data_IF_650545410764
#
_entry.id   IF_650545410764
#
_cell.length_a   1.000
_cell.length_b   1.000
_cell.length_c   1.000
_cell.angle_alpha   90.00
_cell.angle_beta   90.00
_cell.angle_gamma   90.00
#
_symmetry.space_group_name_H-M   'P 1'
#
loop_
_entity.id
_entity.type
_entity.pdbx_description
1 polymer ?
#
# COMPACT_ATOMS: atom_id res chain seq x y z
N UNK A 1 13.76 17.13 16.84
CA UNK A 1 13.01 16.62 18.21
C UNK A 1 11.74 16.21 17.75
N UNK A 2 11.50 15.16 17.55
CA UNK A 2 10.46 13.82 17.18
C UNK A 2 8.99 14.33 17.80
N UNK A 3 8.33 14.95 17.23
CA UNK A 3 6.92 15.00 17.57
C UNK A 3 6.02 13.65 17.53
N UNK A 4 6.96 12.48 17.87
CA UNK A 4 5.89 11.46 18.53
C UNK A 4 5.58 11.33 20.01
N UNK A 5 4.22 11.28 19.95
CA UNK A 5 3.55 11.50 21.02
C UNK A 5 4.50 12.09 22.19
N UNK A 6 5.15 13.00 22.74
CA UNK A 6 4.91 13.11 24.22
C UNK A 6 3.47 12.55 24.65
N UNK A 7 3.11 12.06 25.87
CA UNK A 7 2.19 11.65 26.64
C UNK A 7 0.93 12.58 26.74
N UNK A 8 1.11 13.50 26.28
CA UNK A 8 -0.46 14.38 26.49
C UNK A 8 -1.19 14.91 25.96
N UNK A 9 -0.84 14.71 24.46
CA UNK A 9 -1.33 15.43 23.25
C UNK A 9 -2.54 13.84 23.05
N UNK A 10 -3.96 14.38 23.14
CA UNK A 10 -5.11 13.21 22.23
C UNK A 10 -4.51 12.54 20.97
N UNK A 11 -4.37 11.61 20.96
CA UNK A 11 -4.19 10.62 19.70
C UNK A 11 -5.04 11.01 18.14
N UNK A 12 -4.35 11.24 17.67
CA UNK A 12 -4.88 11.85 16.43
C UNK A 12 -5.79 10.69 15.39
N UNK A 13 -7.16 11.40 14.72
CA UNK A 13 -7.97 9.95 14.26
C UNK A 13 -7.61 9.77 13.03
N UNK A 14 -7.80 8.90 12.62
CA UNK A 14 -7.73 8.16 11.54
C UNK A 14 -8.81 7.20 10.88
N UNK A 15 -9.19 7.43 10.02
CA UNK A 15 -10.08 6.45 8.93
C UNK A 15 -9.10 5.67 7.72
N UNK A 16 -9.53 4.64 7.46
CA UNK A 16 -8.70 4.08 6.37
C UNK A 16 -9.95 2.57 5.58
N UNK A 17 -10.15 3.16 4.50
CA UNK A 17 -11.07 2.68 3.69
C UNK A 17 -10.15 1.67 2.88
N UNK A 18 -10.56 0.35 2.94
CA UNK A 18 -9.78 -0.41 1.91
C UNK A 18 -10.63 -2.15 2.11
N UNK A 19 -9.37 -2.85 1.52
CA UNK A 19 -10.10 -4.24 1.67
C UNK A 19 -9.69 -4.83 3.49
N UNK A 20 -10.52 -5.92 3.57
CA UNK A 20 -10.27 -6.29 5.13
C UNK A 20 -9.85 -8.31 4.59
N UNK A 21 -9.21 -9.34 5.00
CA UNK A 21 -9.39 -9.84 4.07
C UNK A 21 -8.66 -11.45 4.68
N UNK A 22 -9.15 -12.89 4.72
CA UNK A 22 -8.03 -14.25 5.13
C UNK A 22 -7.02 -14.46 4.41
N UNK A 23 -5.46 -14.28 4.60
CA UNK A 23 -4.79 -14.66 3.96
C UNK A 23 -4.01 -16.08 3.83
N UNK A 24 -4.34 -17.07 3.60
CA UNK A 24 -3.99 -18.83 3.86
C UNK A 24 -3.04 -18.64 3.25
N UNK A 25 -1.45 -18.85 4.25
CA UNK A 25 0.05 -19.30 3.70
C UNK A 25 -0.05 -20.46 4.07
N UNK A 26 0.34 -21.52 2.24
CA UNK A 26 0.90 -22.89 2.55
C UNK A 26 2.29 -22.52 1.76
N UNK A 27 3.04 -23.41 2.74
CA UNK A 27 4.42 -23.65 2.30
C UNK A 27 4.62 -24.84 2.09
N UNK A 28 4.79 -25.23 0.86
CA UNK A 28 5.06 -26.71 -0.18
C UNK A 28 6.46 -26.74 0.26
N UNK A 29 6.68 -28.02 0.26
CA UNK A 29 8.26 -28.67 0.26
C UNK A 29 8.76 -28.78 -1.04
N UNK A 30 10.21 -28.30 -1.29
CA UNK A 30 10.72 -28.24 -2.56
C UNK A 30 10.37 -29.63 -3.59
N UNK A 31 10.48 -30.66 -2.73
CA UNK A 31 10.38 -31.89 -3.49
C UNK A 31 8.69 -32.14 -3.98
N UNK A 32 7.90 -31.11 -3.64
CA UNK A 32 6.72 -31.41 -4.59
C UNK A 32 6.16 -30.23 -5.24
N UNK A 33 6.78 -29.27 -5.69
CA UNK A 33 6.63 -28.63 -6.54
C UNK A 33 7.39 -28.24 -7.79
N UNK A 34 7.46 -28.85 -9.20
CA UNK A 34 8.80 -28.25 -9.89
C UNK A 34 8.18 -26.99 -10.29
N UNK A 35 9.55 -26.26 -10.62
CA UNK A 35 9.69 -24.96 -10.92
C UNK A 35 9.90 -25.11 -12.12
N UNK A 36 8.98 -24.64 -13.16
CA UNK A 36 9.69 -24.45 -14.90
C UNK A 36 9.76 -22.84 -14.60
N UNK A 37 11.29 -22.39 -15.20
CA UNK A 37 11.81 -21.51 -15.70
C UNK A 37 11.06 -21.14 -17.20
N UNK A 38 10.72 -20.21 -18.11
CA UNK A 38 10.67 -19.94 -19.40
C UNK A 38 11.23 -19.30 -19.81
N UNK A 39 11.90 -20.28 -21.30
CA UNK A 39 12.67 -19.33 -21.65
C UNK A 39 12.65 -18.09 -22.68
N UNK A 40 11.88 -17.54 -22.48
CA UNK A 40 10.96 -16.38 -22.85
C UNK A 40 11.48 -15.24 -22.06
N UNK A 41 12.02 -15.78 -20.65
CA UNK A 41 12.17 -14.58 -19.97
C UNK A 41 11.21 -14.25 -18.75
N UNK A 42 10.27 -15.34 -19.39
CA UNK A 42 8.85 -14.52 -18.52
C UNK A 42 8.88 -15.35 -16.74
N UNK A 43 8.37 -14.61 -16.09
CA UNK A 43 8.08 -15.35 -14.51
C UNK A 43 8.14 -16.92 -14.35
N UNK A 44 8.56 -17.57 -13.45
CA UNK A 44 8.90 -18.89 -13.19
C UNK A 44 7.44 -19.57 -12.96
N UNK A 45 7.05 -20.69 -13.42
CA UNK A 45 6.22 -20.92 -13.21
C UNK A 45 6.00 -22.24 -11.98
N UNK A 46 5.10 -22.29 -11.28
CA UNK A 46 4.84 -23.51 -10.10
C UNK A 46 4.10 -24.38 -10.86
N UNK A 47 4.38 -25.56 -10.68
CA UNK A 47 3.54 -27.08 -11.54
C UNK A 47 3.25 -27.63 -10.52
N UNK A 48 2.30 -28.04 -10.32
CA UNK A 48 1.26 -29.05 -8.96
C UNK A 48 1.17 -29.92 -10.16
N UNK A 49 1.11 -31.24 -9.57
CA UNK A 49 0.56 -32.67 -9.85
C UNK A 49 -0.78 -32.92 -9.63
N UNK A 50 -1.69 -33.14 -10.68
CA UNK A 50 -3.22 -33.29 -10.25
C UNK A 50 -3.67 -34.48 -9.24
N UNK A 51 -4.53 -34.35 -8.21
CA UNK A 51 -5.33 -35.69 -7.62
C UNK A 51 -4.09 -36.03 -6.69
N UNK A 52 -3.02 -35.79 -6.37
CA UNK A 52 -2.13 -36.20 -5.82
C UNK A 52 -2.16 -35.06 -4.40
N UNK A 53 -2.22 -35.74 -3.19
CA UNK A 53 -2.18 -34.83 -1.74
C UNK A 53 -0.72 -34.83 -1.92
N UNK A 54 -0.51 -33.72 -1.72
CA UNK A 54 0.65 -32.83 -1.24
C UNK A 54 0.79 -32.81 0.10
N UNK A 55 2.06 -32.76 0.67
CA UNK A 55 2.15 -32.35 2.14
C UNK A 55 2.44 -31.07 2.55
N UNK A 56 2.11 -29.99 2.97
CA UNK A 56 2.03 -28.70 3.18
C UNK A 56 3.62 -28.90 4.57
N UNK A 57 4.84 -27.94 4.75
CA UNK A 57 5.22 -27.61 5.36
C UNK A 57 4.20 -27.05 6.69
N UNK A 58 4.07 -25.95 5.94
CA UNK A 58 3.00 -24.98 6.87
C UNK A 58 1.87 -24.66 6.00
N UNK A 59 0.75 -24.59 6.90
CA UNK A 59 -0.42 -23.46 6.76
C UNK A 59 -0.88 -23.01 7.85
N UNK A 60 -1.12 -21.52 7.54
CA UNK A 60 -1.38 -20.72 8.11
C UNK A 60 -2.43 -19.55 7.70
N UNK A 61 -3.10 -19.04 8.47
CA UNK A 61 -4.22 -17.92 8.13
C UNK A 61 -4.11 -16.84 8.89
N UNK A 62 -3.67 -15.44 8.52
CA UNK A 62 -3.63 -14.54 8.93
C UNK A 62 -4.69 -13.53 8.52
N UNK A 63 -4.99 -12.05 9.33
CA UNK A 63 -6.01 -11.11 8.76
C UNK A 63 -4.95 -10.41 7.86
N UNK A 64 -5.15 -9.85 6.96
CA UNK A 64 -4.48 -8.98 5.59
C UNK A 64 -5.57 -8.03 4.62
N UNK A 65 -4.74 -8.00 3.91
CA UNK A 65 -5.77 -6.50 2.81
C UNK A 65 -5.39 -5.19 3.48
N UNK A 66 -5.54 -4.24 2.47
CA UNK A 66 -4.83 -3.07 2.82
C UNK A 66 -5.42 -2.25 3.74
N UNK A 67 -6.67 -2.12 4.02
CA UNK A 67 -7.65 -1.51 4.89
C UNK A 67 -7.54 -1.48 6.39
N UNK A 68 -7.11 -3.47 6.76
CA UNK A 68 -6.76 -4.35 7.69
C UNK A 68 -5.12 -3.66 8.00
N UNK A 69 -4.43 -3.88 7.31
CA UNK A 69 -2.88 -3.74 7.44
C UNK A 69 -2.87 -2.00 7.64
N UNK A 70 -2.89 -1.56 7.19
CA UNK A 70 -2.96 -0.16 7.43
C UNK A 70 -3.46 0.64 9.06
N UNK A 71 -4.84 0.05 8.84
CA UNK A 71 -5.78 0.44 10.07
C UNK A 71 -4.58 -0.18 11.27
N UNK A 72 -4.05 -0.93 11.21
CA UNK A 72 -3.01 -1.53 12.39
C UNK A 72 -2.08 -1.33 12.25
N UNK A 73 -1.09 -1.17 11.46
CA UNK A 73 0.01 -0.13 11.32
C UNK A 73 0.02 1.19 12.12
N UNK A 74 -1.73 2.07 11.62
CA UNK A 74 -1.90 3.61 12.11
C UNK A 74 -1.81 3.28 13.70
N UNK A 75 -2.99 2.13 14.37
CA UNK A 75 -3.20 1.77 15.71
C UNK A 75 -1.81 1.68 15.99
N UNK A 76 -0.68 0.88 16.21
CA UNK A 76 0.21 0.72 16.38
C UNK A 76 1.53 2.16 16.81
N UNK A 77 1.32 2.56 15.45
CA UNK A 77 1.82 3.86 15.46
C UNK A 77 1.26 5.17 16.33
N UNK A 78 0.24 4.50 17.20
CA UNK A 78 -0.18 5.31 18.19
C UNK A 78 -1.57 6.48 17.61
N UNK A 79 -1.82 6.05 16.45
CA UNK A 79 -3.35 6.83 15.71
C UNK A 79 -4.55 6.01 16.82
N UNK A 80 -5.44 7.07 16.58
CA UNK A 80 -6.97 6.25 17.06
C UNK A 80 -7.05 5.70 15.44
N UNK A 81 -7.07 4.72 15.36
CA UNK A 81 -7.86 4.01 13.81
C UNK A 81 -8.42 3.73 14.27
N UNK A 82 -9.98 3.65 13.10
CA UNK A 82 -11.19 2.88 12.29
C UNK A 82 -11.23 2.59 11.11
N UNK A 83 -11.51 1.24 10.52
CA UNK A 83 -11.35 0.77 9.50
C UNK A 83 -12.61 0.73 9.12
N UNK A 84 -12.92 0.84 7.69
CA UNK A 84 -14.04 0.93 6.84
C UNK A 84 -13.89 -0.19 5.78
N UNK A 85 -14.12 -1.23 6.29
CA UNK A 85 -14.26 -2.52 5.22
C UNK A 85 -15.56 -3.05 4.98
N UNK A 86 -15.76 -4.03 3.97
CA UNK A 86 -17.26 -4.18 3.73
C UNK A 86 -16.52 -6.21 4.24
N UNK A 87 -17.48 -7.16 4.72
CA UNK A 87 -16.97 -7.91 5.29
C UNK A 87 -18.20 -9.05 4.63
N UNK A 88 -18.23 -10.32 4.61
CA UNK A 88 -19.60 -11.34 4.89
C UNK A 88 -20.33 -11.52 5.93
N UNK A 89 -20.94 -11.92 6.14
CA UNK A 89 -21.67 -12.56 7.03
C UNK A 89 -21.20 -14.39 7.43
N UNK A 90 -19.82 -14.37 7.88
CA UNK A 90 -18.93 -15.79 8.22
C UNK A 90 -17.55 -15.65 9.27
N UNK A 91 -17.56 -16.87 9.44
CA UNK A 91 -16.17 -17.04 10.16
C UNK A 91 -15.06 -16.31 10.41
N UNK A 92 -14.93 -15.75 8.48
CA UNK A 92 -13.45 -14.95 8.11
C UNK A 92 -13.77 -13.63 9.06
N UNK A 93 -15.17 -12.97 8.35
CA UNK A 93 -15.72 -11.63 9.39
C UNK A 93 -15.23 -11.52 10.86
N UNK A 94 -15.38 -12.46 11.41
CA UNK A 94 -15.62 -12.47 12.94
C UNK A 94 -13.85 -12.80 13.66
N UNK A 95 -13.03 -13.47 12.45
CA UNK A 95 -12.09 -13.58 12.25
C UNK A 95 -11.11 -11.83 12.21
N UNK A 96 -11.40 -11.34 11.39
CA UNK A 96 -11.09 -9.88 10.67
C UNK A 96 -11.43 -8.98 11.99
N UNK A 97 -12.75 -8.79 12.49
CA UNK A 97 -13.26 -8.30 13.55
C UNK A 97 -12.36 -8.44 14.62
N UNK A 98 -12.20 -9.70 15.54
CA UNK A 98 -11.27 -10.39 16.45
C UNK A 98 -9.78 -9.62 16.80
N UNK A 99 -9.32 -9.73 15.01
CA UNK A 99 -7.86 -9.56 14.59
C UNK A 99 -7.95 -7.18 15.12
N UNK A 100 -8.76 -6.93 14.41
CA UNK A 100 -9.16 -5.05 14.68
C UNK A 100 -8.95 -4.78 16.17
N UNK A 101 -10.03 -5.48 16.62
CA UNK A 101 -10.22 -5.20 18.40
C UNK A 101 -9.17 -5.60 18.75
N UNK A 102 -7.82 -6.33 18.88
CA UNK A 102 -6.37 -6.92 19.09
C UNK A 102 -6.07 -5.66 19.01
N UNK A 103 -5.64 -5.20 17.75
CA UNK A 103 -5.02 -4.02 17.36
C UNK A 103 -5.68 -2.52 17.82
N UNK A 104 -6.20 -3.09 18.16
CA UNK A 104 -7.18 -1.61 18.87
C UNK A 104 -7.99 -1.00 17.67
N UNK A 105 -7.66 -0.91 17.02
CA UNK A 105 -8.59 -0.74 15.66
C UNK A 105 -10.26 -0.94 15.75
N UNK A 106 -10.95 0.48 15.35
CA UNK A 106 -12.18 0.69 15.70
C UNK A 106 -12.91 -0.34 14.82
N UNK A 107 -13.59 -0.94 14.96
CA UNK A 107 -14.91 -1.83 13.95
C UNK A 107 -15.96 -1.50 13.68
N UNK A 108 -16.08 0.23 14.10
CA UNK A 108 -17.93 1.32 14.04
C UNK A 108 -17.84 1.23 12.60
N UNK A 109 -17.04 1.74 11.81
CA UNK A 109 -17.37 1.52 10.44
C UNK A 109 -16.86 0.37 9.24
N UNK A 110 -17.36 -1.17 10.08
CA UNK A 110 -16.89 -2.38 9.41
C UNK A 110 -18.47 -2.35 9.01
N UNK A 111 -18.66 -3.02 7.53
CA UNK A 111 -19.92 -3.42 6.73
C UNK A 111 -20.43 -4.59 6.70
N UNK A 112 -21.25 -5.42 6.63
CA UNK A 112 -21.89 -6.21 6.50
C UNK A 112 -22.61 -6.73 5.11
N UNK A 113 -22.11 -7.44 4.21
CA UNK A 113 -22.69 -7.96 3.27
C UNK A 113 -23.65 -9.46 3.57
N UNK A 114 -24.63 -8.96 3.27
CA UNK A 114 -25.92 -10.69 3.30
C UNK A 114 -25.12 -11.49 1.72
N UNK A 115 -24.52 -11.16 0.96
CA UNK A 115 -24.87 -11.53 -0.30
C UNK A 115 -23.36 -12.33 -0.94
N UNK A 116 -22.25 -11.61 -0.16
CA UNK A 116 -20.64 -11.78 -0.46
C UNK A 116 -20.27 -12.73 0.50
N UNK A 117 -19.12 -13.26 0.52
CA UNK A 117 -18.63 -13.59 1.88
C UNK A 117 -17.31 -12.82 2.20
N UNK A 118 -16.86 -12.60 3.14
CA UNK A 118 -15.55 -12.08 3.19
C UNK A 118 -14.53 -12.85 2.47
N UNK A 119 -13.49 -11.81 1.86
CA UNK A 119 -12.64 -11.90 1.14
C UNK A 119 -11.41 -13.01 1.88
N UNK A 120 -10.77 -13.91 0.60
CA UNK A 120 -10.15 -14.97 1.00
C UNK A 120 -8.81 -15.09 -0.21
N UNK A 121 -7.40 -14.81 0.27
CA UNK A 121 -6.40 -14.78 -0.87
C UNK A 121 -5.68 -16.37 0.19
N UNK A 122 -5.41 -16.98 -1.26
CA UNK A 122 -4.36 -18.61 -0.73
C UNK A 122 -3.18 -17.90 -1.47
N UNK A 123 -2.40 -18.40 -0.75
CA UNK A 123 -0.62 -18.36 -1.32
C UNK A 123 -0.38 -19.33 -1.29
N UNK A 124 0.27 -20.12 -2.24
CA UNK A 124 1.04 -21.39 -2.54
C UNK A 124 2.73 -20.93 -2.55
N UNK A 125 3.48 -20.84 -1.73
CA UNK A 125 4.96 -20.79 -1.96
C UNK A 125 5.89 -21.68 -1.64
N UNK A 126 6.36 -21.84 -2.33
CA UNK A 126 7.57 -22.77 -2.46
C UNK A 126 8.90 -22.41 -1.31
N UNK A 127 9.55 -23.62 -1.46
CA UNK A 127 10.86 -23.04 -0.26
C UNK A 127 11.64 -21.23 -0.56
N UNK A 128 11.26 -21.18 -1.99
CA UNK A 128 12.43 -19.78 -2.55
C UNK A 128 11.23 -18.60 -2.20
N UNK A 129 10.24 -18.50 -1.74
CA UNK A 129 9.17 -17.45 -0.82
C UNK A 129 8.65 -16.75 -2.27
N UNK A 130 8.68 -17.18 -3.52
CA UNK A 130 7.88 -17.04 -4.46
C UNK A 130 6.56 -17.69 -4.88
N UNK A 131 5.59 -16.90 -4.46
CA UNK A 131 4.23 -17.16 -3.95
C UNK A 131 3.30 -17.23 -5.75
N UNK A 132 2.54 -17.78 -5.81
CA UNK A 132 1.35 -17.97 -6.65
C UNK A 132 -0.03 -17.72 -5.94
N UNK A 133 -0.68 -16.49 -5.98
CA UNK A 133 -1.54 -16.49 -4.92
C UNK A 133 -3.12 -16.26 -6.02
N UNK A 134 -3.68 -16.35 -5.68
CA UNK A 134 -5.33 -16.44 -5.59
C UNK A 134 -6.29 -15.72 -4.67
N UNK A 135 -7.39 -14.64 -5.00
CA UNK A 135 -7.64 -14.03 -4.52
C UNK A 135 -9.37 -13.65 -4.85
N UNK A 136 -9.94 -14.20 -3.83
CA UNK A 136 -10.99 -14.36 -3.86
C UNK A 136 -11.62 -12.97 -3.07
N UNK A 137 -11.90 -11.67 -3.96
CA UNK A 137 -12.41 -10.51 -2.68
C UNK A 137 -13.57 -10.20 -1.88
N UNK A 138 -14.56 -10.94 -2.38
CA UNK A 138 -16.10 -10.98 -2.09
C UNK A 138 -16.68 -9.55 -1.74
N UNK A 139 -16.99 -9.72 -0.27
CA UNK A 139 -17.90 -8.49 0.51
C UNK A 139 -17.04 -7.13 -0.31
N UNK A 140 -15.15 -7.15 0.07
CA UNK A 140 -14.42 -6.16 -0.33
C UNK A 140 -14.79 -5.32 -1.60
N UNK A 141 -15.84 -6.00 -2.60
CA UNK A 141 -15.71 -5.40 -3.96
C UNK A 141 -17.26 -4.83 -4.21
N UNK A 142 -17.63 -4.49 -3.06
CA UNK A 142 -19.51 -3.96 -3.04
C UNK A 142 -19.63 -2.84 -2.15
N UNK A 143 -18.46 -2.32 -1.77
CA UNK A 143 -18.73 -1.13 -1.12
C UNK A 143 -19.68 -0.36 -1.95
N UNK A 144 -20.58 0.61 -1.40
CA UNK A 144 -21.21 1.81 -2.31
C UNK A 144 -21.51 2.91 -1.92
N UNK A 145 -21.66 3.93 -2.72
CA UNK A 145 -22.11 5.18 -2.83
C UNK A 145 -22.25 6.04 -1.01
N UNK A 146 -23.94 4.90 -1.43
CA UNK A 146 -24.79 5.13 -0.37
C UNK A 146 -24.25 5.01 0.94
N UNK A 147 -23.31 3.83 1.59
CA UNK A 147 -22.90 3.32 2.40
C UNK A 147 -21.51 4.36 2.76
N UNK A 148 -20.81 4.67 2.07
CA UNK A 148 -19.54 6.28 2.02
C UNK A 148 -20.78 7.14 2.48
N UNK A 149 -21.54 7.54 1.95
CA UNK A 149 -22.13 8.98 2.18
C UNK A 149 -22.91 8.89 3.80
N UNK A 150 -23.28 8.13 4.57
CA UNK A 150 -23.57 6.98 5.41
C UNK A 150 -22.97 7.27 6.57
N UNK A 151 -21.42 6.55 6.13
CA UNK A 151 -20.63 6.56 7.02
C UNK A 151 -20.48 7.98 7.86
N UNK A 152 -20.14 7.80 9.31
CA UNK A 152 -19.99 9.08 10.37
C UNK A 152 -18.41 8.71 10.73
N UNK A 153 -17.59 9.59 9.75
CA UNK A 153 -15.81 9.44 9.97
C UNK A 153 -15.50 10.27 11.53
N UNK A 154 -16.64 11.08 11.66
CA UNK A 154 -16.28 12.05 12.55
C UNK A 154 -15.28 13.58 11.57
N UNK A 155 -14.40 14.06 12.76
CA UNK A 155 -13.12 14.37 12.15
C UNK A 155 -11.88 14.28 12.18
N UNK A 156 -11.48 12.91 11.60
CA UNK A 156 -10.61 12.56 11.14
C UNK A 156 -9.10 13.05 10.68
N UNK A 157 -8.36 13.34 11.52
CA UNK A 157 -7.09 14.41 10.73
C UNK A 157 -6.51 13.46 9.71
N UNK A 158 -6.19 11.89 9.25
CA UNK A 158 -6.62 11.20 7.88
C UNK A 158 -7.33 10.47 7.53
N UNK A 159 -7.67 10.26 6.54
CA UNK A 159 -8.28 9.83 5.43
C UNK A 159 -7.68 8.79 4.62
N UNK A 160 -7.18 7.47 4.84
CA UNK A 160 -6.24 6.63 3.67
C UNK A 160 -7.44 5.72 2.85
N UNK A 161 -6.92 5.92 1.76
CA UNK A 161 -7.47 4.71 0.92
C UNK A 161 -6.74 4.21 0.21
N UNK A 162 -7.00 2.76 0.84
CA UNK A 162 -6.19 1.89 0.38
C UNK A 162 -7.11 1.16 -1.16
N UNK A 163 -6.11 0.40 -1.75
CA UNK A 163 -6.96 -0.42 -3.02
C UNK A 163 -7.60 -0.67 -3.27
N UNK A 164 -9.02 -0.23 -4.06
CA UNK A 164 -9.95 -0.61 -4.21
C UNK A 164 -10.68 -0.99 -5.53
N UNK A 165 -11.39 -2.00 -5.59
CA UNK A 165 -11.76 -3.09 -6.60
C UNK A 165 -13.20 -2.91 -7.10
N UNK A 166 -13.60 -3.68 -8.32
CA UNK A 166 -14.73 -3.15 -8.78
C UNK A 166 -15.53 -2.40 -8.71
N UNK A 167 -16.77 -2.81 -7.23
CA UNK A 167 -17.90 -1.73 -7.90
C UNK A 167 -17.06 -0.48 -6.36
N UNK A 168 -16.47 -1.02 -5.70
CA UNK A 168 -16.07 -0.17 -4.15
C UNK A 168 -14.94 1.06 -5.11
N UNK A 169 -14.37 0.73 -6.38
CA UNK A 169 -13.45 1.55 -6.77
C UNK A 169 -13.99 3.19 -7.44
N UNK A 170 -15.67 2.36 -7.61
CA UNK A 170 -16.29 4.14 -8.17
C UNK A 170 -16.78 4.65 -6.57
N UNK A 171 -16.87 4.20 -5.78
CA UNK A 171 -16.79 5.13 -4.51
C UNK A 171 -15.55 6.37 -4.14
N UNK A 172 -14.49 5.90 -4.80
CA UNK A 172 -13.23 6.65 -4.75
C UNK A 172 -13.68 8.40 -4.45
N UNK A 173 -13.97 9.05 -5.49
CA UNK A 173 -14.14 10.32 -5.37
C UNK A 173 -15.39 10.89 -4.54
N UNK A 174 -16.17 10.01 -3.98
CA UNK A 174 -16.85 10.14 -2.91
C UNK A 174 -16.37 10.02 -1.31
N UNK A 175 -15.26 9.20 -1.09
CA UNK A 175 -14.39 8.87 -0.27
C UNK A 175 -13.54 10.08 -0.45
N UNK A 176 -13.33 11.29 -1.14
CA UNK A 176 -12.15 12.03 -1.37
C UNK A 176 -13.09 13.35 -0.83
N UNK A 177 -13.96 13.63 -1.53
CA UNK A 177 -15.02 14.85 -1.13
C UNK A 177 -14.98 14.64 0.50
N UNK A 178 -15.76 13.62 0.71
CA UNK A 178 -16.13 13.15 2.03
C UNK A 178 -14.78 13.55 3.25
N UNK A 179 -13.96 13.04 3.06
CA UNK A 179 -12.46 13.14 3.54
C UNK A 179 -12.50 15.24 3.69
N UNK A 180 -12.18 15.52 2.01
CA UNK A 180 -12.61 17.20 2.35
C UNK A 180 -13.73 18.15 3.74
N UNK A 181 -14.00 17.16 3.09
CA UNK A 181 -15.67 17.92 4.11
C UNK A 181 -15.09 17.79 5.45
N UNK A 182 -14.35 16.78 5.99
CA UNK A 182 -14.37 16.65 7.46
C UNK A 182 -12.49 17.38 7.27
N UNK A 183 -12.24 17.97 6.48
CA UNK A 183 -10.84 18.71 6.70
C UNK A 183 -9.72 17.35 7.18
N UNK A 184 -9.81 16.34 6.67
CA UNK A 184 -8.88 15.49 6.92
C UNK A 184 -7.72 15.59 5.66
N UNK A 185 -6.49 15.29 6.53
CA UNK A 185 -5.22 15.05 5.06
C UNK A 185 -5.98 13.85 4.43
N UNK A 186 -6.00 13.72 3.22
CA UNK A 186 -6.27 12.41 1.89
C UNK A 186 -5.06 11.90 1.70
N UNK A 187 -4.92 10.64 1.87
CA UNK A 187 -3.97 9.59 0.95
C UNK A 187 -4.23 9.01 0.70
N UNK A 188 -3.99 8.42 -0.95
CA UNK A 188 -4.49 7.01 -1.53
C UNK A 188 -3.42 5.81 -1.94
N UNK A 189 -3.40 4.89 -1.70
CA UNK A 189 -2.61 3.84 -2.71
C UNK A 189 -3.53 3.01 -3.51
N UNK A 190 -3.20 3.13 -4.93
CA UNK A 190 -3.75 3.18 -5.51
C UNK A 190 -3.37 1.54 -6.83
N UNK A 191 -4.44 0.79 -6.49
CA UNK A 191 -3.96 -0.77 -6.96
C UNK A 191 -4.05 -0.32 -8.65
N UNK A 192 -3.35 -1.77 -9.10
CA UNK A 192 -3.35 -1.90 -10.69
C UNK A 192 -4.70 -2.00 -11.32
N UNK A 193 -5.39 -2.96 -10.92
CA UNK A 193 -6.69 -2.71 -11.18
C UNK A 193 -7.92 -1.93 -10.81
N UNK A 194 -7.99 -0.67 -10.06
CA UNK A 194 -8.63 0.68 -10.05
C UNK A 194 -7.92 1.34 -11.18
N UNK A 195 -6.60 1.55 -10.98
CA UNK A 195 -5.72 2.57 -12.02
C UNK A 195 -6.60 2.32 -13.28
N UNK A 196 -6.47 0.97 -14.01
CA UNK A 196 -6.93 0.62 -15.40
C UNK A 196 -7.83 0.31 -15.77
N UNK A 197 -9.16 0.39 -14.83
CA UNK A 197 -10.29 -0.37 -14.92
C UNK A 197 -11.15 1.47 -14.26
N UNK A 198 -10.33 2.46 -14.02
CA UNK A 198 -11.22 3.97 -13.14
C UNK A 198 -10.23 5.10 -14.00
N UNK A 199 -8.89 4.82 -14.86
CA UNK A 199 -8.07 5.62 -15.16
C UNK A 199 -8.76 7.19 -15.25
N UNK A 200 -9.66 7.66 -15.50
CA UNK A 200 -10.30 9.02 -15.83
C UNK A 200 -11.11 9.07 -14.68
N UNK A 201 -11.56 8.65 -13.81
CA UNK A 201 -12.54 8.81 -12.58
C UNK A 201 -11.00 9.16 -11.53
N UNK A 202 -10.23 8.70 -11.32
CA UNK A 202 -9.07 8.17 -10.65
C UNK A 202 -8.10 9.99 -10.90
N UNK A 203 -7.63 10.21 -12.03
CA UNK A 203 -7.27 11.46 -12.74
C UNK A 203 -8.11 12.91 -12.30
N UNK A 204 -9.29 12.64 -12.35
CA UNK A 204 -10.71 13.94 -12.29
C UNK A 204 -10.32 14.13 -10.97
N UNK A 205 -10.67 12.71 -9.94
CA UNK A 205 -10.50 12.69 -8.31
C UNK A 205 -9.13 13.50 -7.79
N UNK A 206 -7.96 13.53 -8.18
CA UNK A 206 -6.42 13.65 -7.84
C UNK A 206 -6.53 15.15 -7.21
N UNK A 207 -7.24 15.77 -7.41
CA UNK A 207 -7.58 17.52 -7.12
C UNK A 207 -7.74 17.69 -5.45
N UNK A 208 -8.40 16.23 -5.23
CA UNK A 208 -9.01 16.06 -3.61
C UNK A 208 -7.86 15.05 -2.68
N UNK A 209 -6.41 14.87 -3.21
CA UNK A 209 -5.85 14.29 -2.70
C UNK A 209 -4.34 15.01 -2.12
N UNK A 210 -4.14 14.95 -1.21
CA UNK A 210 -2.77 15.57 -0.22
C UNK A 210 -1.43 14.76 -0.70
N UNK A 211 -1.66 13.07 -0.54
CA UNK A 211 -0.75 12.39 -1.15
C UNK A 211 -0.93 11.08 -2.22
N UNK A 212 -0.63 11.11 -3.31
CA UNK A 212 -0.58 9.84 -4.00
C UNK A 212 0.32 9.01 -3.46
N UNK A 213 0.34 7.09 -3.44
CA UNK A 213 1.31 6.53 -3.01
C UNK A 213 0.87 5.33 -4.41
N UNK A 214 1.76 4.90 -5.16
CA UNK A 214 2.17 3.61 -6.29
C UNK A 214 3.55 3.25 -5.86
N UNK A 215 3.50 2.15 -6.35
CA UNK A 215 4.64 0.83 -6.54
C UNK A 215 5.04 1.65 -8.46
N UNK A 216 6.29 1.21 -8.83
CA UNK A 216 6.96 1.57 -9.74
C UNK A 216 5.77 1.08 -10.77
N UNK A 217 5.17 -0.31 -10.73
CA UNK A 217 4.36 -0.94 -11.87
C UNK A 217 2.97 0.05 -12.36
N UNK A 218 2.47 0.33 -10.71
CA UNK A 218 1.01 1.44 -10.45
C UNK A 218 1.42 2.62 -11.66
N UNK A 219 2.47 3.30 -11.23
CA UNK A 219 2.98 4.42 -11.63
C UNK A 219 3.31 4.80 -13.41
N UNK A 220 4.15 3.31 -13.83
CA UNK A 220 4.05 3.37 -15.03
C UNK A 220 2.77 3.16 -16.03
N UNK A 221 1.49 2.14 -14.91
CA UNK A 221 0.00 2.02 -15.38
C UNK A 221 -0.95 3.37 -15.90
N UNK A 222 -0.12 4.67 -15.39
CA UNK A 222 -1.02 5.55 -15.37
C UNK A 222 -0.04 6.70 -16.76
N UNK A 223 1.06 5.77 -16.96
CA UNK A 223 1.90 6.86 -18.02
C UNK A 223 1.10 7.13 -19.36
N UNK A 224 0.28 6.42 -19.94
CA UNK A 224 -0.14 6.78 -21.25
C UNK A 224 -1.59 7.87 -21.03
N UNK A 225 -1.96 7.60 -20.06
CA UNK A 225 -3.20 8.86 -19.74
C UNK A 225 -2.39 9.78 -19.44
N UNK A 226 -1.80 10.08 -18.58
CA UNK A 226 -0.56 11.32 -18.32
C UNK A 226 0.18 12.00 -19.74
N UNK A 227 0.22 11.27 -20.83
CA UNK A 227 0.76 11.32 -21.83
C UNK A 227 -0.46 12.33 -22.82
N UNK A 228 -1.41 11.00 -22.42
CA UNK A 228 -2.07 11.98 -23.78
C UNK A 228 -3.19 13.26 -23.47
N UNK A 229 -2.71 13.52 -21.71
CA UNK A 229 -3.21 15.21 -21.23
C UNK A 229 -2.06 15.84 -21.05
N UNK A 230 -0.70 15.21 -22.01
CA UNK A 230 0.04 16.57 -22.12
C UNK A 230 1.47 16.06 -21.53
N UNK A 231 1.79 15.08 -20.48
CA UNK A 231 3.14 14.73 -20.03
C UNK A 231 3.83 15.02 -21.42
N UNK A 232 5.00 15.09 -20.69
CA UNK A 232 6.05 15.03 -22.40
C UNK A 232 6.55 13.59 -22.22
N UNK A 233 6.44 12.89 -23.38
CA UNK A 233 6.92 11.89 -23.71
C UNK A 233 9.01 11.94 -23.94
N UNK A 234 9.25 10.81 -22.79
CA UNK A 234 10.71 10.94 -22.32
C UNK A 234 11.50 11.02 -23.88
N UNK A 235 11.58 12.29 -24.65
CA UNK A 235 13.07 12.10 -25.21
C UNK A 235 14.36 11.84 -24.34
N UNK A 236 15.28 10.91 -25.26
CA UNK A 236 16.36 10.29 -25.00
C UNK A 236 17.80 11.36 -24.90
N UNK A 237 17.51 11.89 -23.30
CA UNK A 237 18.37 12.61 -22.84
C UNK A 237 19.11 11.76 -21.25
N UNK A 238 20.22 11.52 -21.20
CA UNK A 238 20.49 11.02 -19.92
C UNK A 238 20.59 12.35 -18.83
N UNK A 239 20.30 12.00 -17.68
CA UNK A 239 20.24 13.67 -16.77
C UNK A 239 20.83 12.17 -15.78
N UNK A 240 22.08 13.09 -15.34
CA UNK A 240 22.96 12.48 -14.65
C UNK A 240 22.34 11.91 -13.04
N UNK A 241 22.12 10.92 -12.74
CA UNK A 241 21.28 10.42 -11.34
C UNK A 241 22.09 9.51 -10.56
N UNK A 242 22.39 9.77 -9.64
CA UNK A 242 23.03 8.31 -9.21
C UNK A 242 23.09 7.05 -9.40
N UNK A 243 23.98 6.12 -9.20
CA UNK A 243 23.82 4.98 -9.70
C UNK A 243 22.24 3.94 -8.90
N UNK A 244 22.16 4.57 -7.93
CA UNK A 244 21.12 3.56 -7.10
C UNK A 244 19.54 4.15 -7.69
N UNK A 245 19.47 5.41 -8.43
CA UNK A 245 18.54 5.92 -8.50
C UNK A 245 17.50 5.52 -9.55
N UNK A 246 17.85 3.25 -9.85
CA UNK A 246 17.51 3.20 -11.32
C UNK A 246 16.16 3.41 -11.55
N UNK A 247 14.90 3.91 -11.28
CA UNK A 247 13.80 4.18 -11.50
C UNK A 247 13.81 5.39 -12.12
N UNK A 248 14.29 6.39 -11.31
CA UNK A 248 14.90 7.77 -12.15
C UNK A 248 15.76 7.62 -13.67
N UNK A 249 16.40 6.22 -13.82
CA UNK A 249 17.25 6.67 -14.92
C UNK A 249 16.49 5.75 -16.06
N UNK A 250 16.17 4.34 -15.81
CA UNK A 250 15.01 3.78 -16.71
C UNK A 250 13.70 4.02 -17.38
N UNK A 251 13.20 5.03 -16.09
CA UNK A 251 11.46 5.76 -16.43
C UNK A 251 10.85 4.65 -16.27
N UNK A 252 9.49 5.20 -16.56
CA UNK A 252 8.21 4.41 -16.54
C UNK A 252 7.57 4.24 -17.69
N UNK A 253 7.67 3.15 -17.84
CA UNK A 253 7.24 2.12 -19.66
C UNK A 253 6.26 1.43 -18.67
N UNK A 254 5.15 1.57 -20.31
CA UNK A 254 3.82 0.95 -20.26
C UNK A 254 3.15 1.20 -21.64
N UNK A 255 2.35 0.30 -22.11
CA UNK A 255 1.46 0.07 -23.57
C UNK A 255 2.61 0.91 -24.34
N UNK A 256 4.18 1.06 -24.96
CA UNK A 256 4.32 1.46 -25.85
C UNK A 256 4.90 2.89 -25.73
N UNK A 257 4.49 3.41 -24.55
CA UNK A 257 5.04 4.74 -23.99
C UNK A 257 5.73 4.53 -23.03
N UNK A 258 6.92 5.65 -22.97
CA UNK A 258 7.88 5.70 -21.89
C UNK A 258 8.06 7.36 -21.54
N UNK A 259 7.72 7.46 -20.10
CA UNK A 259 7.31 8.52 -19.79
C UNK A 259 9.04 8.56 -18.15
N UNK A 260 9.73 10.22 -18.08
CA UNK A 260 10.61 9.57 -16.66
C UNK A 260 9.81 10.01 -15.81
N UNK A 261 10.39 9.70 -14.79
CA UNK A 261 9.91 9.65 -13.23
C UNK A 261 9.94 11.00 -13.10
N UNK A 262 10.64 12.10 -13.37
CA UNK A 262 10.22 13.54 -12.81
C UNK A 262 8.89 14.11 -13.96
N UNK A 263 9.00 13.44 -14.94
CA UNK A 263 7.90 14.10 -15.82
C UNK A 263 6.68 13.63 -15.00
N UNK A 264 6.87 12.21 -14.73
CA UNK A 264 5.76 12.10 -13.60
C UNK A 264 5.34 12.85 -13.19
N UNK A 265 5.74 12.94 -12.28
CA UNK A 265 5.77 13.49 -10.67
C UNK A 265 5.10 15.32 -10.69
N UNK A 266 6.08 15.75 -11.89
CA UNK A 266 5.06 16.97 -12.62
C UNK A 266 3.61 16.90 -13.09
N UNK A 267 3.45 16.02 -13.78
CA UNK A 267 2.09 15.83 -14.36
C UNK A 267 1.20 15.27 -13.20
N UNK A 268 1.53 14.15 -12.42
CA UNK A 268 0.78 14.37 -10.58
C UNK A 268 0.93 15.58 -9.98
N UNK A 269 1.77 16.41 -9.77
CA UNK A 269 1.61 17.39 -9.13
C UNK A 269 0.68 18.75 -9.78
N UNK A 270 0.55 18.78 -10.99
CA UNK A 270 -0.09 19.42 -12.07
C UNK A 270 -2.00 18.74 -11.96
N UNK A 271 -2.00 18.01 -11.28
CA UNK A 271 -3.59 17.32 -10.72
C UNK A 271 -3.90 17.64 -9.45
N UNK A 272 -3.01 17.89 -8.70
CA UNK A 272 -3.36 18.11 -7.61
C UNK A 272 -2.45 17.75 -6.25
N UNK A 273 -2.25 16.49 -6.05
CA UNK A 273 -1.47 15.89 -5.14
C UNK A 273 -0.04 16.65 -5.11
N UNK A 274 0.10 17.02 -3.40
CA UNK A 274 1.09 18.13 -2.81
C UNK A 274 2.04 16.96 -2.75
N UNK A 275 2.57 15.80 -2.30
CA UNK A 275 3.23 14.52 -2.13
C UNK A 275 2.95 13.36 -3.37
N UNK A 276 3.83 12.93 -4.11
CA UNK A 276 3.89 11.55 -4.55
C UNK A 276 4.46 11.05 -4.32
N UNK A 277 4.39 9.45 -3.73
CA UNK A 277 5.36 8.03 -3.42
C UNK A 277 5.25 7.25 -5.00
N UNK A 278 6.32 7.03 -5.22
CA UNK A 278 6.85 5.80 -6.04
C UNK A 278 7.64 5.47 -5.31
N UNK A 279 7.08 3.80 -5.23
CA UNK A 279 8.18 2.69 -4.21
C UNK A 279 8.64 1.65 -5.52
N UNK A 280 9.73 1.25 -5.51
CA UNK A 280 10.09 0.38 -6.64
C UNK A 280 10.90 -0.70 -5.95
N UNK A 281 9.96 -1.42 -5.23
CA UNK A 281 10.36 -2.78 -4.19
C UNK A 281 11.88 -2.77 -3.69
N UNK A 282 12.79 -3.49 -3.61
CA UNK A 282 14.04 -3.86 -2.63
C UNK A 282 15.11 -2.44 -3.54
N UNK A 283 14.70 -1.87 -4.36
CA UNK A 283 15.52 -0.64 -5.06
C UNK A 283 15.08 0.72 -4.43
N UNK A 284 14.07 0.74 -3.69
CA UNK A 284 13.79 1.42 -2.64
C UNK A 284 12.61 2.71 -2.85
N UNK A 285 12.14 4.15 -2.80
CA UNK A 285 11.24 4.38 -2.59
C UNK A 285 11.57 6.31 -2.96
N UNK A 286 11.01 6.80 -3.97
CA UNK A 286 10.71 8.61 -4.28
C UNK A 286 10.11 8.83 -3.70
N UNK A 287 10.09 9.84 -3.10
CA UNK A 287 9.13 11.10 -2.48
C UNK A 287 9.16 12.45 -3.45
N UNK A 288 8.26 12.98 -4.14
CA UNK A 288 8.24 14.22 -4.51
C UNK A 288 6.94 15.00 -3.64
N UNK A 289 7.51 16.35 -3.59
CA UNK A 289 7.20 17.40 -3.40
C UNK A 289 7.40 18.41 -3.10
N UNK A 290 7.21 19.70 -2.68
CA UNK A 290 7.45 20.86 -2.73
C UNK A 290 9.04 21.26 -2.93
N UNK A 291 9.41 20.29 -1.93
CA UNK A 291 11.09 20.79 -2.14
C UNK A 291 12.29 19.71 -3.29
N UNK A 292 11.31 19.23 -4.00
CA UNK A 292 11.81 18.64 -5.22
C UNK A 292 11.89 16.53 -4.92
N UNK A 293 12.29 15.93 -5.30
CA UNK A 293 12.05 15.02 -5.31
C UNK A 293 13.34 14.16 -4.28
N UNK A 294 13.08 13.26 -3.06
CA UNK A 294 13.97 12.58 -2.81
C UNK A 294 13.38 11.57 -2.78
N UNK A 295 15.01 10.60 -2.63
CA UNK A 295 15.03 9.19 -3.03
C UNK A 295 15.52 8.51 -1.71
N UNK A 296 14.66 7.35 -0.70
CA UNK A 296 15.44 6.38 0.02
C UNK A 296 15.73 4.97 -0.59
N UNK A 297 17.21 4.95 -0.11
CA UNK A 297 17.28 3.10 -0.45
C UNK A 297 16.25 2.55 0.70
N UNK A 298 16.43 1.29 0.62
CA UNK A 298 15.85 0.10 1.57
C UNK A 298 16.45 0.17 2.95
N UNK A 299 15.98 0.11 4.05
CA UNK A 299 16.64 -0.07 5.40
C UNK A 299 16.87 -1.73 5.61
N UNK A 300 17.92 -2.03 5.73
CA UNK A 300 18.62 -3.72 5.67
C UNK A 300 17.47 -4.49 6.33
N UNK A 301 17.16 -5.86 5.98
CA UNK A 301 16.11 -6.84 6.00
C UNK A 301 16.54 -8.48 5.81
N UNK A 302 16.44 -9.17 6.69
CA UNK A 302 16.10 -10.53 6.48
C UNK A 302 15.09 -11.12 5.72
N UNK A 303 14.68 -11.17 4.30
CA UNK A 303 13.61 -11.00 3.67
C UNK A 303 13.20 -12.33 4.14
N UNK A 304 11.69 -12.59 4.92
CA UNK A 304 10.66 -13.69 4.90
C UNK A 304 9.72 -13.72 4.11
N UNK A 305 9.17 -12.60 3.60
CA UNK A 305 8.28 -12.43 3.04
C UNK A 305 7.99 -10.95 2.51
N UNK A 306 7.32 -10.56 1.25
CA UNK A 306 7.34 -9.32 0.81
C UNK A 306 5.84 -8.29 0.78
N UNK A 307 4.91 -9.12 1.21
CA UNK A 307 3.27 -9.43 1.60
C UNK A 307 3.49 -8.36 2.50
N UNK A 308 2.55 -6.97 2.21
CA UNK A 308 2.50 -6.21 3.34
C UNK A 308 3.50 -5.18 3.52
N UNK A 309 4.82 -4.93 2.81
CA UNK A 309 5.66 -4.19 2.83
C UNK A 309 5.36 -2.76 2.21
N UNK A 310 4.33 -2.88 1.01
CA UNK A 310 4.11 -1.23 0.86
C UNK A 310 2.55 -0.64 1.53
N UNK A 311 1.53 -1.47 2.24
CA UNK A 311 1.18 -1.05 3.09
C UNK A 311 1.80 -0.46 4.25
N UNK A 312 2.80 -0.50 5.01
CA UNK A 312 3.58 -0.70 6.08
C UNK A 312 4.93 0.49 5.74
N UNK A 313 5.57 0.74 4.49
CA UNK A 313 5.71 2.13 4.22
C UNK A 313 4.82 3.30 3.84
N UNK A 314 3.34 3.00 2.88
CA UNK A 314 2.98 3.96 3.07
C UNK A 314 2.14 4.39 4.10
N UNK A 315 1.69 4.35 4.79
CA UNK A 315 1.32 4.06 6.36
C UNK A 315 1.71 4.96 7.69
N UNK A 316 3.18 4.24 7.33
CA UNK A 316 4.04 5.27 8.44
C UNK A 316 4.60 6.27 7.24
N UNK A 317 4.91 6.36 6.53
CA UNK A 317 5.28 7.99 5.68
C UNK A 317 4.14 8.69 5.97
N UNK A 318 2.92 8.07 5.86
CA UNK A 318 1.36 9.10 5.71
C UNK A 318 1.68 9.74 7.26
N UNK A 319 1.60 8.44 7.99
CA UNK A 319 0.97 9.36 9.39
C UNK A 319 2.57 10.08 10.41
N UNK A 320 3.45 10.36 9.42
CA UNK A 320 4.55 11.45 10.03
C UNK A 320 4.63 12.33 8.98
N UNK A 321 4.26 12.54 7.49
CA UNK A 321 3.45 13.16 7.23
C UNK A 321 2.75 14.65 8.01
N UNK A 322 1.53 13.59 8.27
CA UNK A 322 0.57 14.76 9.02
C UNK A 322 1.10 15.05 10.39
N UNK A 323 1.78 14.57 10.94
CA UNK A 323 2.09 14.97 12.37
C UNK A 323 3.37 16.47 11.72
N UNK A 324 3.69 16.46 10.56
CA UNK A 324 4.38 17.45 10.23
C UNK A 324 5.92 17.39 10.67
N UNK A 325 6.36 16.19 10.52
CA UNK A 325 7.71 15.64 9.98
C UNK A 325 8.25 16.39 9.01
N UNK A 326 9.79 15.72 8.50
CA UNK A 326 10.07 16.22 7.73
C UNK A 326 10.14 15.40 6.51
N UNK A 327 10.26 15.65 5.20
CA UNK A 327 10.07 14.44 4.37
C UNK A 327 11.27 13.59 4.24
N UNK A 328 12.32 13.58 4.58
CA UNK A 328 13.40 13.07 4.88
C UNK A 328 13.02 11.77 6.00
N UNK A 329 12.64 12.52 7.06
CA UNK A 329 12.21 11.35 8.28
C UNK A 329 10.91 10.72 8.28
N UNK A 330 10.47 11.29 7.06
CA UNK A 330 9.28 10.46 6.87
C UNK A 330 9.31 8.99 6.26
N UNK A 331 10.41 9.18 4.87
CA UNK A 331 10.80 8.33 4.19
C UNK A 331 11.57 7.62 4.99
N UNK A 332 12.64 8.10 5.96
CA UNK A 332 13.21 6.54 6.98
C UNK A 332 12.33 6.14 7.74
N UNK A 333 11.60 6.29 8.61
CA UNK A 333 10.52 5.99 9.06
C UNK A 333 9.64 5.00 8.18
N UNK A 334 9.20 5.25 6.99
CA UNK A 334 8.78 4.43 6.39
C UNK A 334 9.55 3.26 5.64
N UNK A 335 10.84 3.58 5.38
CA UNK A 335 11.46 2.67 5.22
C UNK A 335 12.05 1.22 6.31
N UNK A 336 11.94 1.29 7.40
CA UNK A 336 12.19 1.10 8.36
C UNK A 336 11.05 0.18 9.21
N UNK A 337 9.56 0.35 8.87
CA UNK A 337 8.85 -0.20 9.04
C UNK A 337 8.64 -1.22 8.20
N UNK A 338 8.53 -0.82 6.68
CA UNK A 338 8.46 -1.75 5.64
C UNK A 338 9.75 -2.85 6.20
N UNK A 339 11.05 -2.57 6.23
CA UNK A 339 11.92 -3.65 6.40
C UNK A 339 11.69 -4.21 7.67
N UNK A 340 11.19 -3.88 8.51
CA UNK A 340 10.35 -4.84 10.03
C UNK A 340 9.68 -5.66 9.30
N UNK A 341 8.46 -5.52 8.37
CA UNK A 341 7.38 -6.29 7.75
C UNK A 341 7.82 -7.52 7.10
N UNK A 342 9.18 -6.99 5.98
CA UNK A 342 9.43 -8.61 5.45
C UNK A 342 10.21 -9.39 6.02
N UNK A 343 10.70 -9.07 7.21
CA UNK A 343 11.36 -10.05 8.23
C UNK A 343 10.53 -10.66 8.47
N UNK A 344 8.79 -10.79 8.38
CA UNK A 344 8.04 -11.78 8.86
C UNK A 344 7.19 -11.95 7.46
N UNK A 345 6.44 -13.69 7.76
CA UNK A 345 5.93 -14.24 6.68
C UNK A 345 4.85 -13.49 6.49
N UNK A 346 3.86 -13.24 7.08
CA UNK A 346 2.46 -12.19 7.06
C UNK A 346 2.81 -11.03 7.64
N UNK A 347 1.52 -10.03 6.82
CA UNK A 347 1.27 -8.51 6.76
C UNK A 347 1.60 -7.90 7.62
N UNK A 348 1.56 -8.23 9.36
CA UNK A 348 1.26 -7.16 10.16
C UNK A 348 2.48 -7.39 11.37
N UNK A 349 2.83 -8.90 11.55
CA UNK A 349 3.56 -9.05 13.06
C UNK A 349 4.94 -8.00 13.10
N UNK A 350 5.32 -7.55 11.48
CA UNK A 350 6.51 -7.14 11.65
C UNK A 350 6.40 -5.71 12.18
N UNK A 351 4.93 -5.08 12.20
CA UNK A 351 4.70 -3.36 11.95
C UNK A 351 4.76 -3.29 13.50
N UNK A 352 5.73 -2.16 13.44
CA UNK A 352 6.40 -1.33 14.42
C UNK A 352 5.35 -0.67 15.13
N UNK A 353 5.38 -0.68 16.73
CA UNK A 353 4.88 0.31 17.49
C UNK A 353 5.46 1.57 17.42
N UNK A 354 4.81 2.80 17.97
CA UNK A 354 5.58 4.43 17.60
C UNK A 354 6.97 4.23 18.36
N UNK A 355 7.01 3.28 19.37
CA UNK A 355 8.24 3.15 20.12
C UNK A 355 9.46 2.71 19.61
N UNK A 356 9.19 1.35 18.89
CA UNK A 356 9.88 0.79 18.44
C UNK A 356 11.04 1.54 17.10
N UNK A 357 10.07 2.24 16.36
CA UNK A 357 10.38 3.05 15.03
C UNK A 357 11.04 3.88 15.26
N UNK A 358 10.64 4.63 16.77
CA UNK A 358 11.64 5.73 17.38
C UNK A 358 12.92 5.21 17.77
N UNK A 359 13.11 4.14 18.45
CA UNK A 359 14.63 3.61 18.71
C UNK A 359 15.24 3.02 17.39
N UNK A 360 14.64 2.26 15.99
CA UNK A 360 14.91 2.18 14.87
C UNK A 360 15.74 3.84 14.38
N UNK A 361 14.81 4.79 14.42
CA UNK A 361 15.52 5.53 13.89
C UNK A 361 16.72 6.50 14.86
N UNK A 362 17.02 5.92 15.95
CA UNK A 362 17.91 6.42 16.86
C UNK A 362 19.10 5.55 16.26
N UNK A 363 18.80 4.64 15.95
CA UNK A 363 20.52 3.68 15.27
C UNK A 363 20.60 3.18 13.82
N UNK A 364 19.36 4.10 12.99
CA UNK A 364 19.96 4.02 11.65
C UNK A 364 20.70 5.14 10.56
N UNK A 365 21.39 4.31 9.69
CA UNK A 365 22.31 5.06 8.99
C UNK A 365 21.42 5.51 7.71
N UNK A 366 20.69 5.46 7.81
CA UNK A 366 19.38 5.84 6.47
C UNK A 366 19.53 7.18 6.43
N UNK A 367 20.21 7.70 5.40
CA UNK A 367 19.94 9.20 4.74
C UNK A 367 19.22 9.11 3.34
N UNK A 368 17.98 9.88 2.98
CA UNK A 368 17.15 10.58 2.12
C UNK A 368 18.73 11.22 1.00
N UNK A 369 18.09 11.20 0.02
CA UNK A 369 19.27 12.54 -0.98
C UNK A 369 18.28 12.82 -1.85
N UNK A 370 18.31 14.36 -2.53
CA UNK A 370 17.98 14.93 -3.50
C UNK A 370 18.63 14.69 -4.55
N UNK A 371 17.38 14.30 -5.65
CA UNK A 371 17.66 13.72 -6.59
C UNK A 371 16.83 14.27 -8.06
N UNK A 372 16.02 15.47 -7.29
CA UNK A 372 15.29 15.92 -8.64
C UNK A 372 15.18 17.78 -8.44
#
# INVERSE_FOLDING_TARGET
MSKLATQSAPALGAVVVGSAVIDVITVIAEDNIERVTRRDGGAPVLQIEQGRKLPAESIESHVGGGGANVSTSLSRLGWRAAAMCKLGDDLNAEAVRAHLAREAVSHELLLQSETAATGVSVMISAYDRNAAIFVHRGANELLTAEEVAAAQFGAPALVYVAPLSSGSADCFGALLLKAKAANAFTAANLGIRHLTSRTRDVLEAMGQLDLLSLNAVEAAALAPALIARGAPEQRKGRRVVPPECELMRRGLRSGGCDLSLSDFFEAIHRLGPKWCLVTDGAAGAYLSGAGGVLFCGPARAEVAGTAGAGDAYCSALTAMLVVGSSAEQAMISASLNAASVVSHVNTTDGLMTASELQDALGKTDLSPIQVG
#
